data_IF_437098248037
#
_entry.id   IF_437098248037
#
_cell.length_a   1.000
_cell.length_b   1.000
_cell.length_c   1.000
_cell.angle_alpha   90.00
_cell.angle_beta   90.00
_cell.angle_gamma   90.00
#
_symmetry.space_group_name_H-M   'P 1'
#
loop_
_entity.id
_entity.type
_entity.pdbx_description
1 polymer ?
#
# COMPACT_ATOMS: atom_id res chain seq x y z
N UNK A 1 29.02 -34.92 0.98
CA UNK A 1 29.51 -33.42 0.74
C UNK A 1 28.14 -32.65 0.80
N UNK A 2 27.75 -32.17 2.03
CA UNK A 2 26.64 -31.58 2.05
C UNK A 2 26.67 -30.06 2.05
N UNK A 3 26.53 -29.25 1.31
CA UNK A 3 26.91 -27.49 1.37
C UNK A 3 26.42 -26.77 0.56
N UNK A 4 25.32 -25.98 1.06
CA UNK A 4 24.50 -25.02 0.40
C UNK A 4 23.31 -24.89 -0.96
N UNK A 5 22.10 -25.48 0.32
CA UNK A 5 20.86 -24.87 -0.23
C UNK A 5 20.37 -23.96 0.34
N UNK A 6 21.27 -22.47 -0.29
CA UNK A 6 20.82 -21.26 -0.27
C UNK A 6 20.34 -20.88 -1.68
N UNK A 7 19.49 -20.87 -2.15
CA UNK A 7 19.28 -20.32 -3.77
C UNK A 7 19.54 -19.29 -3.77
N UNK A 8 19.82 -18.83 -4.70
CA UNK A 8 20.20 -17.68 -5.60
C UNK A 8 19.06 -17.46 -5.65
N UNK A 9 18.96 -15.73 -4.67
CA UNK A 9 18.27 -14.70 -4.99
C UNK A 9 17.48 -14.44 -6.42
N UNK A 10 16.99 -14.44 -6.76
CA UNK A 10 16.30 -14.07 -7.98
C UNK A 10 16.50 -12.33 -8.12
N UNK A 11 17.43 -11.89 -8.75
CA UNK A 11 17.90 -10.15 -8.42
C UNK A 11 16.99 -9.82 -9.68
N UNK A 12 17.01 -10.40 -10.72
CA UNK A 12 16.22 -9.88 -12.11
C UNK A 12 14.46 -9.68 -11.25
N UNK A 13 13.84 -10.93 -10.89
CA UNK A 13 12.56 -10.28 -10.65
C UNK A 13 12.98 -9.17 -9.26
N UNK A 14 13.52 -9.01 -8.55
CA UNK A 14 13.46 -8.07 -7.29
C UNK A 14 13.49 -6.91 -8.11
N UNK A 15 14.45 -6.63 -9.38
CA UNK A 15 14.48 -5.47 -9.90
C UNK A 15 13.35 -5.08 -10.92
N UNK A 16 12.69 -5.97 -11.15
CA UNK A 16 11.42 -5.28 -11.87
C UNK A 16 10.50 -4.73 -11.07
N UNK A 17 10.22 -5.57 -9.87
CA UNK A 17 9.41 -5.61 -8.89
C UNK A 17 9.68 -4.11 -8.19
N UNK A 18 10.64 -3.85 -7.97
CA UNK A 18 11.45 -2.59 -7.61
C UNK A 18 11.18 -1.53 -8.46
N UNK A 19 11.41 -1.44 -9.15
CA UNK A 19 11.06 -0.79 -10.83
C UNK A 19 9.29 -0.02 -10.69
N UNK A 20 8.84 -1.47 -11.17
CA UNK A 20 7.58 -1.44 -11.11
C UNK A 20 6.83 -0.60 -9.84
N UNK A 21 6.98 -0.74 -8.24
CA UNK A 21 6.76 -0.20 -7.38
C UNK A 21 7.15 0.93 -7.48
N UNK A 22 8.34 1.33 -7.60
CA UNK A 22 8.76 2.82 -7.67
C UNK A 22 7.54 3.45 -8.76
N UNK A 23 7.54 3.28 -9.79
CA UNK A 23 6.77 3.64 -10.69
C UNK A 23 5.67 3.40 -10.44
N UNK A 24 4.83 3.20 -9.73
CA UNK A 24 3.29 3.12 -9.15
C UNK A 24 2.82 4.19 -8.08
N UNK A 25 4.13 4.59 -7.20
CA UNK A 25 4.33 5.71 -6.53
C UNK A 25 4.49 6.75 -7.22
N UNK A 26 4.83 6.96 -8.31
CA UNK A 26 5.43 8.18 -8.84
C UNK A 26 6.59 8.43 -8.21
N UNK A 27 7.37 7.62 -8.29
CA UNK A 27 8.89 8.62 -7.52
C UNK A 27 9.97 8.11 -8.70
N UNK A 28 10.79 9.17 -8.34
CA UNK A 28 12.23 9.06 -9.19
C UNK A 28 13.14 8.14 -8.45
N UNK A 29 14.38 8.12 -9.01
CA UNK A 29 15.40 7.29 -8.12
C UNK A 29 15.79 7.81 -7.11
N UNK A 30 16.10 8.65 -7.11
CA UNK A 30 16.79 10.17 -6.22
C UNK A 30 15.73 10.14 -5.30
N UNK A 31 14.79 10.46 -5.08
CA UNK A 31 13.68 10.38 -4.55
C UNK A 31 13.08 9.36 -3.67
N UNK A 32 13.16 7.53 -3.91
CA UNK A 32 13.71 6.89 -3.61
C UNK A 32 14.76 6.55 -2.55
N UNK A 33 16.23 7.09 -3.19
CA UNK A 33 17.15 7.71 -2.88
C UNK A 33 16.94 8.23 -0.94
N UNK A 34 16.76 9.84 -1.23
CA UNK A 34 16.24 10.91 -0.41
C UNK A 34 15.78 10.03 0.64
N UNK A 35 14.44 9.19 0.53
CA UNK A 35 13.90 8.43 1.33
C UNK A 35 14.53 7.37 2.42
N UNK A 36 15.03 6.79 1.76
CA UNK A 36 15.72 5.54 2.11
C UNK A 36 16.98 6.06 2.92
N UNK A 37 17.15 7.07 2.90
CA UNK A 37 18.59 7.92 3.58
C UNK A 37 20.17 7.23 2.72
N UNK A 38 19.49 6.97 1.50
CA UNK A 38 20.94 5.89 0.76
C UNK A 38 21.23 6.65 -0.54
N UNK A 39 22.58 5.97 -1.14
CA UNK A 39 23.28 6.71 -2.07
C UNK A 39 21.73 6.63 -3.75
N UNK A 40 21.93 7.31 -4.69
CA UNK A 40 21.26 7.36 -5.81
C UNK A 40 21.72 6.13 -6.74
N UNK A 41 22.61 5.82 -6.58
CA UNK A 41 23.49 4.36 -7.03
C UNK A 41 23.19 3.51 -6.33
N UNK A 42 23.17 3.33 -5.22
CA UNK A 42 22.32 2.01 -4.59
C UNK A 42 21.22 1.75 -5.02
N UNK A 43 20.31 2.84 -5.29
CA UNK A 43 19.01 2.31 -6.17
C UNK A 43 18.93 2.16 -7.57
N UNK A 44 19.62 2.49 -8.07
CA UNK A 44 20.15 1.67 -9.48
C UNK A 44 21.05 0.74 -9.38
N UNK A 45 21.34 0.23 -8.58
CA UNK A 45 22.64 -1.25 -8.38
C UNK A 45 21.18 -2.17 -7.85
N UNK A 46 20.28 -1.69 -7.27
CA UNK A 46 19.29 -2.81 -7.08
C UNK A 46 18.53 -2.85 -8.04
N UNK A 47 17.68 -1.99 -8.70
CA UNK A 47 17.04 -1.70 -10.08
C UNK A 47 17.44 -2.21 -11.35
N UNK A 48 18.75 -2.70 -11.03
CA UNK A 48 19.46 -2.74 -12.47
C UNK A 48 19.75 -4.47 -12.26
N UNK A 49 19.18 -5.04 -10.70
CA UNK A 49 20.03 -6.20 -10.21
C UNK A 49 21.17 -7.01 -10.30
N UNK A 50 22.39 -5.39 -10.07
CA UNK A 50 23.56 -5.77 -10.22
C UNK A 50 24.50 -6.23 -8.98
N UNK A 51 23.27 -5.58 -7.97
CA UNK A 51 24.15 -5.73 -6.66
C UNK A 51 22.53 -5.91 -5.89
N UNK A 52 23.06 -6.74 -4.51
CA UNK A 52 22.58 -7.71 -3.72
C UNK A 52 22.67 -6.05 -2.55
N UNK A 53 21.91 -5.52 -1.51
CA UNK A 53 22.57 -4.81 -0.79
C UNK A 53 22.33 -4.91 0.25
N UNK A 54 22.93 -4.35 1.66
CA UNK A 54 23.24 -5.24 3.07
C UNK A 54 21.51 -5.13 3.94
N UNK A 55 21.50 -5.67 4.86
CA UNK A 55 19.66 -5.92 4.93
C UNK A 55 19.29 -4.80 5.40
N UNK A 56 20.06 -4.00 6.39
CA UNK A 56 19.96 -2.53 6.89
C UNK A 56 19.68 -1.61 5.71
N UNK A 57 20.21 -1.86 4.88
CA UNK A 57 20.35 -0.85 3.01
C UNK A 57 18.73 -1.54 2.83
N UNK A 58 18.09 -2.75 2.51
CA UNK A 58 17.29 -3.14 2.48
C UNK A 58 16.07 -2.92 2.63
N UNK A 59 16.03 -2.69 4.21
CA UNK A 59 15.03 -2.63 4.91
C UNK A 59 14.81 -0.58 4.68
N UNK A 60 15.66 0.01 4.92
CA UNK A 60 15.48 1.40 4.41
C UNK A 60 14.96 1.31 2.84
N UNK A 61 15.41 0.71 2.11
CA UNK A 61 14.28 0.93 0.20
C UNK A 61 13.17 0.46 0.80
N UNK A 62 13.17 -1.03 1.33
CA UNK A 62 11.84 -1.23 1.57
C UNK A 62 10.58 -0.45 2.20
N UNK A 63 11.22 0.57 2.55
CA UNK A 63 10.39 1.45 3.91
C UNK A 63 9.98 2.73 2.84
N UNK A 64 11.13 3.15 1.86
CA UNK A 64 10.58 4.22 0.60
C UNK A 64 9.48 3.77 -0.36
N UNK A 65 9.90 2.33 -0.31
CA UNK A 65 8.51 1.91 -1.17
C UNK A 65 7.11 1.06 -0.46
N UNK A 66 7.15 1.77 0.56
CA UNK A 66 6.29 1.45 1.10
C UNK A 66 5.60 0.22 1.41
N UNK A 67 7.06 -0.61 1.64
CA UNK A 67 7.01 -2.72 1.63
C UNK A 67 7.06 -2.78 2.94
N UNK A 68 6.89 -3.95 3.55
CA UNK A 68 7.45 -4.68 4.82
C UNK A 68 8.99 -5.00 4.63
N UNK A 69 9.58 -5.25 5.90
CA UNK A 69 10.68 -5.26 6.29
C UNK A 69 10.89 -7.04 5.51
N UNK A 70 11.49 -7.04 4.69
CA UNK A 70 12.00 -8.68 4.23
C UNK A 70 11.05 -8.74 3.11
N UNK A 71 10.18 -7.77 2.05
CA UNK A 71 9.41 -8.13 1.08
C UNK A 71 10.23 -8.23 -0.08
N UNK A 72 11.76 -7.54 -0.23
CA UNK A 72 13.00 -7.22 -1.48
C UNK A 72 13.31 -9.22 -1.29
N UNK A 73 13.57 -10.00 -0.42
CA UNK A 73 14.04 -11.24 -0.17
C UNK A 73 12.55 -11.92 -0.75
N UNK A 74 12.03 -11.82 -0.01
CA UNK A 74 9.97 -12.49 -0.38
C UNK A 74 10.22 -12.84 -1.94
N UNK A 75 10.55 -10.85 -2.43
CA UNK A 75 9.80 -11.35 -4.32
C UNK A 75 11.24 -12.12 -4.61
N UNK A 76 12.39 -12.45 -4.51
CA UNK A 76 13.66 -12.69 -4.90
C UNK A 76 14.00 -14.20 -4.83
N UNK A 77 12.67 -14.65 -3.39
CA UNK A 77 12.60 -15.92 -3.23
C UNK A 77 11.59 -16.97 -3.96
N UNK A 78 10.58 -15.83 -5.10
CA UNK A 78 9.82 -16.28 -6.09
C UNK A 78 8.47 -15.69 -5.54
N UNK A 79 8.04 -15.02 -4.27
CA UNK A 79 6.77 -15.02 -3.68
C UNK A 79 6.42 -13.36 -4.07
N UNK A 80 5.30 -13.05 -4.37
CA UNK A 80 4.80 -11.46 -4.11
C UNK A 80 5.10 -10.67 -2.81
N UNK A 81 5.34 -9.63 -2.74
CA UNK A 81 5.26 -8.32 -1.60
C UNK A 81 4.57 -8.42 -1.01
N UNK A 82 4.48 -8.24 0.50
CA UNK A 82 3.12 -8.20 1.32
C UNK A 82 2.55 -7.00 1.24
N UNK A 83 3.78 -5.85 0.64
CA UNK A 83 3.20 -4.16 0.84
C UNK A 83 3.04 -3.78 2.34
N UNK A 84 3.24 -2.59 2.01
CA UNK A 84 2.76 -1.78 3.35
C UNK A 84 1.01 -1.49 3.39
N UNK A 85 0.62 -2.10 4.41
CA UNK A 85 -0.80 -1.35 4.44
C UNK A 85 -0.38 -0.07 4.78
N UNK A 86 -1.24 0.97 3.95
CA UNK A 86 -0.84 2.12 4.03
C UNK A 86 -1.17 2.13 5.34
N UNK A 87 -0.15 2.45 6.91
CA UNK A 87 -0.46 2.78 7.62
C UNK A 87 -2.06 3.51 8.30
N UNK A 88 -1.33 4.82 7.95
CA UNK A 88 -2.35 6.33 7.75
C UNK A 88 -3.79 6.02 6.55
N UNK A 89 -3.96 5.23 5.99
CA UNK A 89 -5.54 4.90 5.44
C UNK A 89 -6.04 3.59 6.09
N UNK A 90 -5.05 3.15 6.44
CA UNK A 90 -5.77 2.06 7.06
C UNK A 90 -6.23 2.01 8.63
N UNK A 91 -5.85 3.35 9.51
CA UNK A 91 -6.15 3.58 10.40
C UNK A 91 -7.73 5.10 10.20
N UNK A 92 -7.39 5.46 9.50
CA UNK A 92 -8.57 6.62 9.06
C UNK A 92 -9.94 6.13 8.46
N UNK A 93 -9.67 4.79 7.63
CA UNK A 93 -10.82 4.19 7.04
C UNK A 93 -11.62 3.63 8.06
N UNK A 94 -11.13 2.73 8.67
CA UNK A 94 -12.08 2.05 10.18
C UNK A 94 -12.76 3.15 10.70
N UNK A 95 -12.41 4.56 11.02
CA UNK A 95 -13.25 5.78 11.95
C UNK A 95 -14.08 6.31 11.12
N UNK A 96 -13.90 6.49 9.74
CA UNK A 96 -15.07 7.11 8.68
C UNK A 96 -16.11 6.70 9.12
N UNK A 97 -16.19 5.10 8.64
CA UNK A 97 -17.27 4.17 8.51
C UNK A 97 -17.71 3.84 10.03
N UNK A 98 -16.82 4.01 10.90
CA UNK A 98 -17.41 4.06 12.24
C UNK A 98 -18.59 4.83 12.58
N UNK A 99 -17.81 6.25 12.23
CA UNK A 99 -18.55 7.78 12.28
C UNK A 99 -19.65 7.66 11.67
N UNK A 100 -19.48 6.91 9.91
CA UNK A 100 -21.09 7.00 9.39
C UNK A 100 -21.78 6.17 9.93
N UNK A 101 -21.60 4.78 10.23
CA UNK A 101 -22.60 3.98 10.55
C UNK A 101 -23.39 3.96 12.01
N UNK A 102 -22.58 5.01 13.20
CA UNK A 102 -23.18 5.51 13.80
C UNK A 102 -24.34 6.54 13.65
N UNK A 103 -23.79 7.13 12.41
CA UNK A 103 -24.90 7.95 12.40
C UNK A 103 -26.13 7.52 11.39
N UNK A 104 -25.79 6.19 10.68
CA UNK A 104 -27.02 5.53 10.19
C UNK A 104 -27.69 5.25 11.45
N UNK A 105 -26.98 4.60 12.36
CA UNK A 105 -27.85 4.33 13.56
C UNK A 105 -28.78 4.90 14.26
N UNK A 106 -28.12 5.72 14.18
CA UNK A 106 -29.06 7.50 15.14
C UNK A 106 -30.19 7.47 14.06
N UNK A 107 -30.06 7.74 12.72
CA UNK A 107 -31.01 7.94 11.63
C UNK A 107 -32.05 6.66 11.80
N UNK A 108 -31.60 5.20 11.85
CA UNK A 108 -32.49 3.98 12.11
C UNK A 108 -33.32 4.13 12.80
N UNK A 109 -33.09 4.68 14.05
CA UNK A 109 -33.67 4.65 15.38
C UNK A 109 -34.65 6.34 15.76
N UNK A 110 -34.06 7.45 15.16
CA UNK A 110 -35.26 7.98 15.23
C UNK A 110 -36.07 8.60 14.05
N UNK A 111 -37.41 8.47 14.49
CA UNK A 111 -38.45 8.29 13.19
C UNK A 111 -38.69 10.33 12.76
N UNK A 112 -37.63 11.19 13.40
CA UNK A 112 -37.71 12.59 13.37
C UNK A 112 -37.52 12.80 11.94
N UNK A 113 -37.34 14.08 11.85
CA UNK A 113 -37.16 15.19 10.79
C UNK A 113 -35.52 14.76 9.89
N UNK A 114 -34.58 14.38 10.56
CA UNK A 114 -33.43 13.99 9.93
C UNK A 114 -33.69 13.06 9.14
N UNK A 115 -34.28 11.69 9.72
CA UNK A 115 -34.50 10.73 8.85
C UNK A 115 -35.54 11.02 7.24
N UNK A 116 -36.63 11.83 7.72
CA UNK A 116 -37.32 12.44 6.41
C UNK A 116 -36.39 13.03 5.71
N UNK A 117 -34.99 13.79 6.05
CA UNK A 117 -34.81 14.36 4.98
C UNK A 117 -33.48 14.40 4.28
N UNK A 118 -32.99 12.94 5.17
CA UNK A 118 -31.75 12.14 4.47
C UNK A 118 -32.84 11.27 3.62
N UNK A 119 -33.53 10.76 3.80
CA UNK A 119 -34.66 9.61 2.70
C UNK A 119 -35.14 10.76 1.59
N UNK A 120 -35.48 11.94 1.64
CA UNK A 120 -35.29 12.65 0.51
C UNK A 120 -34.48 13.18 -0.27
N UNK A 121 -33.24 13.38 0.73
CA UNK A 121 -32.06 13.60 -0.25
C UNK A 121 -31.74 12.89 -1.26
N UNK A 122 -31.47 10.74 -0.66
CA UNK A 122 -31.01 10.20 -1.32
C UNK A 122 -31.85 9.87 -2.58
N UNK A 123 -33.14 10.23 -1.98
CA UNK A 123 -34.41 9.85 -3.25
C UNK A 123 -34.15 10.79 -4.41
N UNK A 124 -33.49 12.24 -4.18
CA UNK A 124 -33.42 12.91 -5.09
C UNK A 124 -32.18 12.51 -5.67
N UNK A 125 -31.16 11.73 -4.88
CA UNK A 125 -29.53 11.33 -5.52
C UNK A 125 -30.19 10.92 -6.40
N UNK A 126 -30.46 9.60 -6.02
CA UNK A 126 -30.27 8.09 -6.99
C UNK A 126 -31.40 8.16 -7.65
N UNK A 127 -32.75 8.95 -7.84
CA UNK A 127 -33.92 9.08 -9.33
C UNK A 127 -34.87 7.91 -8.51
N UNK A 128 -35.03 7.67 -7.34
CA UNK A 128 -36.65 6.53 -7.39
C UNK A 128 -37.60 7.51 -7.59
N UNK A 129 -38.31 8.06 -8.76
CA UNK A 129 -39.85 8.60 -8.85
C UNK A 129 -40.50 7.85 -7.70
N UNK A 130 -41.74 8.39 -7.26
CA UNK A 130 -42.40 8.14 -5.81
C UNK A 130 -43.65 6.85 -6.63
N UNK A 131 -43.06 5.53 -6.38
CA UNK A 131 -44.02 3.98 -6.91
C UNK A 131 -45.28 4.67 -6.41
N UNK A 132 -46.54 4.99 -7.08
CA UNK A 132 -48.30 5.38 -6.54
C UNK A 132 -48.52 4.33 -6.28
#
# INVERSE_FOLDING_TARGET
MLGGMAGDVDRERVAKYAVARRGSLGLTQEQVAERAGVTVKTIYNLESGERWPQARTRAAVEEALRWRPGDLARVGEGGEPLGGRDRDAADELPRELAELNAYFADLRTDPGEKRRLALAFLRALYGEPDGR
#
